data_IF_898357034958
#
_entry.id   IF_898357034958
#
_cell.length_a   1.000
_cell.length_b   1.000
_cell.length_c   1.000
_cell.angle_alpha   90.00
_cell.angle_beta   90.00
_cell.angle_gamma   90.00
#
_symmetry.space_group_name_H-M   'P 1'
#
loop_
_entity.id
_entity.type
_entity.pdbx_description
1 polymer ?
#
# COMPACT_ATOMS: atom_id res chain seq x y z
N UNK A 1 3.63 -14.79 11.35
CA UNK A 1 2.74 -13.80 10.73
C UNK A 1 3.24 -13.48 9.42
N UNK A 2 2.53 -12.92 8.56
CA UNK A 2 3.71 -12.15 7.24
C UNK A 2 2.70 -11.34 6.82
N UNK A 3 2.90 -10.15 6.17
CA UNK A 3 2.16 -9.35 5.06
C UNK A 3 2.21 -10.58 4.00
N UNK A 4 1.03 -10.58 3.44
CA UNK A 4 0.38 -10.98 1.85
C UNK A 4 0.06 -9.87 1.07
N UNK A 5 0.99 -9.90 -0.27
CA UNK A 5 0.38 -9.06 -1.27
C UNK A 5 0.11 -9.69 -2.78
N UNK A 6 -0.45 -8.64 -3.72
CA UNK A 6 -1.03 -9.31 -4.89
C UNK A 6 -0.91 -7.94 -5.42
N UNK A 7 -0.35 -7.57 -6.63
CA UNK A 7 -0.55 -6.64 -8.06
C UNK A 7 -1.17 -6.83 -9.02
N UNK A 8 -1.67 -6.54 -9.51
CA UNK A 8 -2.74 -6.55 -10.62
C UNK A 8 -2.61 -5.14 -11.65
N UNK A 9 -3.25 -5.51 -12.89
CA UNK A 9 -3.48 -4.43 -13.55
C UNK A 9 -5.24 -4.43 -14.64
N UNK A 10 -5.45 -3.53 -15.55
CA UNK A 10 -7.09 -3.23 -16.07
C UNK A 10 -6.69 -4.42 -16.88
N UNK A 11 -5.30 -5.47 -17.39
CA UNK A 11 -5.56 -6.36 -18.00
C UNK A 11 -6.11 -7.21 -17.62
N UNK A 12 -6.04 -7.61 -16.46
CA UNK A 12 -6.62 -8.91 -15.37
C UNK A 12 -7.82 -9.14 -14.87
N UNK A 13 -8.35 -7.88 -15.00
CA UNK A 13 -9.83 -7.40 -15.22
C UNK A 13 -10.66 -8.17 -15.83
N UNK A 14 -11.33 -9.12 -15.78
CA UNK A 14 -12.41 -9.78 -17.00
C UNK A 14 -13.49 -8.93 -17.14
N UNK A 15 -13.90 -9.15 -18.19
CA UNK A 15 -14.87 -8.15 -19.09
C UNK A 15 -16.18 -7.97 -18.72
N UNK A 16 -16.41 -9.33 -17.97
CA UNK A 16 -18.11 -9.64 -17.79
C UNK A 16 -17.43 -9.48 -15.95
N UNK A 17 -18.77 -9.27 -15.28
CA UNK A 17 -18.11 -9.06 -14.47
C UNK A 17 -19.57 -9.99 -13.24
N UNK A 18 -19.52 -11.02 -13.72
CA UNK A 18 -20.13 -12.34 -12.87
C UNK A 18 -19.39 -12.81 -11.58
N UNK A 19 -17.97 -12.18 -11.32
CA UNK A 19 -17.72 -12.50 -10.33
C UNK A 19 -17.69 -11.00 -8.82
N UNK A 20 -18.64 -10.03 -9.11
CA UNK A 20 -19.11 -9.52 -8.03
C UNK A 20 -20.03 -9.82 -8.09
N UNK A 21 -20.22 -9.81 -6.28
CA UNK A 21 -21.70 -10.32 -5.35
C UNK A 21 -22.52 -9.02 -6.10
N UNK A 22 -23.78 -9.35 -5.38
CA UNK A 22 -25.02 -8.79 -5.58
C UNK A 22 -24.87 -7.47 -5.04
N UNK A 23 -24.69 -7.03 -3.79
CA UNK A 23 -24.07 -5.70 -3.47
C UNK A 23 -23.49 -4.59 -4.11
N UNK A 24 -21.96 -5.76 -5.01
CA UNK A 24 -21.09 -5.19 -5.20
C UNK A 24 -21.64 -4.78 -6.89
N UNK A 25 -22.13 -5.25 -7.73
CA UNK A 25 -23.14 -4.83 -8.80
C UNK A 25 -24.26 -4.07 -8.66
N UNK A 26 -24.52 -4.11 -7.70
CA UNK A 26 -25.74 -3.06 -7.16
C UNK A 26 -24.57 -1.24 -7.35
N UNK A 27 -24.31 -1.52 -6.33
CA UNK A 27 -22.78 -0.48 -6.45
C UNK A 27 -22.23 -0.20 -7.38
N UNK A 28 -21.94 -1.06 -8.54
CA UNK A 28 -21.00 -0.74 -9.98
C UNK A 28 -22.42 -0.17 -10.56
N UNK A 29 -23.54 -0.20 -10.48
CA UNK A 29 -24.34 0.31 -11.58
C UNK A 29 -24.83 2.30 -10.97
N UNK A 30 -24.58 2.30 -9.66
CA UNK A 30 -24.78 4.04 -9.27
C UNK A 30 -23.46 4.20 -9.50
N UNK A 31 -22.15 4.18 -10.14
CA UNK A 31 -21.08 4.64 -11.02
C UNK A 31 -21.71 5.21 -11.89
N UNK A 32 -20.92 6.42 -12.13
CA UNK A 32 -21.47 7.54 -12.74
C UNK A 32 -20.41 7.47 -13.82
N UNK A 33 -18.72 7.79 -13.35
CA UNK A 33 -17.58 8.43 -14.08
C UNK A 33 -17.01 6.79 -14.42
N UNK A 34 -16.43 6.40 -15.57
CA UNK A 34 -15.97 5.43 -16.04
C UNK A 34 -14.13 5.16 -15.56
N UNK A 35 -13.68 6.54 -15.28
CA UNK A 35 -12.28 6.42 -14.37
C UNK A 35 -12.88 5.67 -13.00
N UNK A 36 -13.58 6.63 -12.07
CA UNK A 36 -13.44 5.78 -10.65
C UNK A 36 -14.21 4.14 -11.13
N UNK A 37 -15.52 4.01 -11.89
CA UNK A 37 -15.94 2.48 -11.89
C UNK A 37 -14.75 1.62 -12.70
N UNK A 38 -13.88 1.88 -13.57
CA UNK A 38 -12.48 0.75 -13.92
C UNK A 38 -11.11 0.77 -12.48
N UNK A 39 -11.27 1.89 -11.89
CA UNK A 39 -10.57 2.20 -10.58
C UNK A 39 -10.96 1.20 -9.58
N UNK A 40 -12.27 1.14 -9.57
CA UNK A 40 -12.78 0.56 -8.31
C UNK A 40 -12.94 -1.13 -8.53
N UNK A 41 -13.40 -1.34 -9.92
CA UNK A 41 -13.28 -2.82 -10.36
C UNK A 41 -12.06 -3.25 -10.36
N UNK A 42 -10.70 -2.34 -10.52
CA UNK A 42 -9.63 -2.88 -10.56
C UNK A 42 -9.52 -3.67 -8.85
N UNK A 43 -9.62 -2.52 -8.05
CA UNK A 43 -9.37 -2.68 -6.75
C UNK A 43 -9.91 -3.78 -6.02
N UNK A 44 -11.46 -3.83 -6.63
CA UNK A 44 -12.29 -5.14 -6.05
C UNK A 44 -11.78 -6.84 -6.29
N UNK A 45 -11.09 -6.55 -7.97
CA UNK A 45 -10.80 -7.39 -8.57
C UNK A 45 -9.41 -8.27 -7.90
N UNK A 46 -8.22 -7.13 -7.78
CA UNK A 46 -7.21 -7.21 -7.00
C UNK A 46 -7.21 -8.03 -5.75
N UNK A 47 -8.10 -7.10 -4.96
CA UNK A 47 -8.59 -8.13 -3.12
C UNK A 47 -9.48 -9.17 -3.43
N UNK A 48 -10.49 -9.53 -4.29
CA UNK A 48 -10.84 -10.56 -4.04
C UNK A 48 -9.71 -11.92 -4.71
N UNK A 49 -9.11 -11.75 -5.93
CA UNK A 49 -7.96 -12.54 -6.26
C UNK A 49 -6.98 -12.58 -5.12
N UNK A 50 -6.69 -11.69 -4.42
CA UNK A 50 -5.91 -11.85 -3.40
C UNK A 50 -6.54 -12.61 -2.23
N UNK A 51 -7.37 -12.39 -1.58
CA UNK A 51 -8.43 -12.97 -0.64
C UNK A 51 -8.57 -14.76 -1.13
N UNK A 52 -8.52 -15.26 -2.10
CA UNK A 52 -8.72 -16.28 -2.67
C UNK A 52 -7.23 -16.97 -2.45
N UNK A 53 -6.60 -16.15 -3.39
CA UNK A 53 -5.14 -17.13 -3.33
C UNK A 53 -4.39 -17.22 -2.09
N UNK A 54 -4.57 -16.62 -0.85
CA UNK A 54 -4.29 -16.40 0.44
C UNK A 54 -5.47 -17.81 1.22
N UNK A 55 -6.14 -17.71 0.64
CA UNK A 55 -7.05 -19.29 1.21
C UNK A 55 -6.80 -20.55 0.43
N UNK A 56 -5.84 -20.36 -0.72
CA UNK A 56 -5.40 -21.63 -1.76
C UNK A 56 -7.10 -21.94 -2.53
N UNK A 57 -7.77 -20.62 -2.53
CA UNK A 57 -8.70 -21.03 -3.43
C UNK A 57 -8.58 -20.76 -5.06
N UNK A 58 -9.23 -21.08 -6.10
CA UNK A 58 -9.22 -20.87 -7.44
C UNK A 58 -10.11 -19.25 -7.49
N UNK A 59 -9.38 -18.88 -8.44
CA UNK A 59 -9.65 -17.81 -9.20
C UNK A 59 -10.78 -17.85 -10.35
N UNK A 60 -12.05 -18.26 -9.94
CA UNK A 60 -12.98 -18.84 -10.46
C UNK A 60 -14.21 -17.42 -9.68
N UNK A 61 -15.15 -17.26 -11.14
CA UNK A 61 -16.23 -16.38 -10.95
C UNK A 61 -17.00 -16.58 -9.68
N UNK A 62 -17.54 -18.30 -9.80
CA UNK A 62 -18.20 -18.51 -8.78
C UNK A 62 -17.33 -18.75 -7.39
N UNK A 63 -16.68 -18.26 -7.49
CA UNK A 63 -15.79 -18.68 -5.91
C UNK A 63 -15.43 -16.95 -5.51
N UNK A 64 -15.60 -16.29 -6.59
CA UNK A 64 -15.12 -14.53 -6.19
C UNK A 64 -16.23 -13.84 -5.84
N UNK A 65 -17.20 -14.62 -6.34
CA UNK A 65 -19.19 -13.81 -6.41
C UNK A 65 -19.65 -13.89 -4.10
N UNK A 66 -18.82 -14.94 -3.84
CA UNK A 66 -18.87 -15.36 -2.42
C UNK A 66 -18.18 -14.53 -1.77
N UNK A 67 -16.77 -13.90 -1.97
CA UNK A 67 -16.30 -12.54 -1.19
C UNK A 67 -16.69 -11.56 -1.78
N UNK A 68 -17.01 -10.95 -0.33
CA UNK A 68 -17.50 -9.71 -0.87
C UNK A 68 -16.73 -8.31 -0.10
N UNK A 69 -15.71 -6.80 -0.67
CA UNK A 69 -15.62 -6.00 0.01
C UNK A 69 -16.40 -5.19 0.27
N UNK A 70 -16.66 -4.59 1.55
CA UNK A 70 -17.67 -3.79 2.09
C UNK A 70 -16.59 -2.69 2.66
N UNK A 71 -16.70 -1.28 2.61
CA UNK A 71 -16.13 -0.16 3.29
C UNK A 71 -16.56 0.30 4.79
N UNK A 72 -16.03 -0.28 5.28
CA UNK A 72 -15.87 0.42 6.80
C UNK A 72 -16.78 1.98 7.35
N UNK A 73 -17.10 2.32 8.45
CA UNK A 73 -17.78 3.61 8.55
C UNK A 73 -16.21 4.82 8.00
N UNK A 74 -15.16 3.92 8.15
CA UNK A 74 -13.73 4.86 8.30
C UNK A 74 -13.19 4.94 6.78
N UNK A 75 -14.58 4.17 5.69
CA UNK A 75 -13.82 4.11 4.28
C UNK A 75 -12.85 2.90 4.36
N UNK A 76 -12.15 1.90 5.26
CA UNK A 76 -11.29 1.18 4.97
C UNK A 76 -11.99 -0.25 4.63
N UNK A 77 -11.40 -1.02 3.86
CA UNK A 77 -11.52 -2.43 3.29
C UNK A 77 -12.06 -3.46 3.96
N UNK A 78 -13.46 -4.15 4.38
CA UNK A 78 -13.87 -5.06 4.99
C UNK A 78 -13.94 -6.53 4.45
N UNK A 79 -13.19 -7.37 4.51
CA UNK A 79 -13.50 -8.42 3.39
C UNK A 79 -14.67 -9.46 4.25
N UNK A 80 -15.75 -10.20 3.51
CA UNK A 80 -16.17 -11.25 4.02
C UNK A 80 -16.68 -12.12 3.09
N UNK A 81 -16.97 -13.31 3.55
CA UNK A 81 -17.02 -14.38 2.77
C UNK A 81 -18.04 -15.11 2.97
N UNK A 82 -19.42 -15.64 2.46
CA UNK A 82 -20.54 -15.85 2.05
C UNK A 82 -21.27 -15.23 3.41
N UNK A 83 -21.16 -13.98 3.40
CA UNK A 83 -22.19 -12.90 4.42
C UNK A 83 -21.12 -12.92 5.62
N UNK A 84 -20.27 -13.77 6.15
CA UNK A 84 -19.36 -13.44 7.25
C UNK A 84 -18.21 -12.75 7.33
N UNK A 85 -18.23 -11.68 8.09
CA UNK A 85 -16.46 -10.90 8.22
C UNK A 85 -15.76 -11.47 8.42
N UNK A 86 -14.63 -11.86 7.80
CA UNK A 86 -13.65 -12.48 8.02
C UNK A 86 -12.43 -11.74 9.31
N UNK A 87 -11.78 -12.15 9.58
CA UNK A 87 -10.83 -11.64 10.26
C UNK A 87 -9.23 -11.48 9.74
N UNK A 88 -9.81 -11.27 8.46
CA UNK A 88 -8.18 -10.17 7.54
C UNK A 88 -8.28 -8.66 7.56
N UNK A 89 -7.05 -8.95 7.74
CA UNK A 89 -7.00 -6.97 7.61
C UNK A 89 -6.56 -7.21 6.22
N UNK A 90 -7.16 -5.70 5.37
CA UNK A 90 -7.21 -5.71 4.16
C UNK A 90 -6.60 -4.26 4.11
N UNK A 91 -5.92 -4.60 3.51
CA UNK A 91 -5.56 -2.53 2.22
C UNK A 91 -5.32 -2.77 1.07
N UNK A 92 -6.16 -1.73 0.14
CA UNK A 92 -6.05 -1.42 -0.96
C UNK A 92 -5.28 0.01 -1.76
N UNK A 93 -4.82 -0.15 -2.58
CA UNK A 93 -4.81 0.92 -3.20
C UNK A 93 -4.44 0.76 -4.89
N UNK A 94 -4.41 1.74 -5.88
CA UNK A 94 -4.47 2.18 -7.47
C UNK A 94 -3.97 3.02 -7.95
N UNK A 95 -3.14 2.81 -8.67
CA UNK A 95 -2.25 3.89 -9.51
C UNK A 95 -1.82 4.12 -10.83
N UNK A 96 -2.43 4.68 -11.79
CA UNK A 96 -2.16 4.79 -13.40
C UNK A 96 -2.22 3.11 -13.38
N UNK A 97 -3.18 2.74 -13.47
CA UNK A 97 -4.04 1.36 -14.20
C UNK A 97 -3.98 -0.24 -13.69
N UNK A 98 -2.87 0.10 -12.40
CA UNK A 98 -2.38 -0.74 -11.48
C UNK A 98 -3.07 -1.14 -10.08
N UNK A 99 -3.42 -1.95 -9.33
CA UNK A 99 -3.73 -1.83 -7.90
C UNK A 99 -2.63 -2.55 -6.94
N UNK A 100 -2.71 -2.32 -5.85
CA UNK A 100 -2.42 -3.84 -4.99
C UNK A 100 -3.34 -3.76 -3.93
N UNK A 101 -3.45 -5.19 -3.57
CA UNK A 101 -3.75 -5.39 -2.31
C UNK A 101 -2.77 -5.95 -1.32
N UNK A 102 -2.78 -5.73 0.05
CA UNK A 102 -2.19 -5.95 1.06
C UNK A 102 -3.12 -6.62 2.73
N UNK A 103 -2.89 -8.31 2.53
CA UNK A 103 -3.63 -8.73 3.42
C UNK A 103 -2.61 -9.44 5.01
N UNK A 104 -3.31 -9.07 5.94
CA UNK A 104 -2.74 -9.63 6.93
C UNK A 104 -3.73 -10.46 7.79
N UNK A 105 -3.39 -11.72 8.40
CA UNK A 105 -3.82 -12.70 9.10
C UNK A 105 -4.43 -11.98 10.45
N UNK A 106 -5.86 -12.23 11.10
CA UNK A 106 -6.16 -11.80 12.38
C UNK A 106 -6.40 -10.74 12.52
N UNK A 107 -7.10 -10.03 11.46
CA UNK A 107 -7.40 -8.67 11.37
C UNK A 107 -6.46 -7.84 11.52
N UNK A 108 -5.06 -7.47 12.09
CA UNK A 108 -4.41 -6.76 12.41
C UNK A 108 -4.42 -5.28 11.31
N UNK A 109 -4.07 -4.46 11.74
CA UNK A 109 -3.85 -3.18 10.72
C UNK A 109 -2.66 -3.20 10.09
N UNK A 110 -3.40 -2.72 8.99
CA UNK A 110 -2.19 -3.24 7.54
C UNK A 110 -2.59 -1.83 6.78
N UNK A 111 -1.69 -1.31 6.25
CA UNK A 111 -1.74 0.03 5.27
C UNK A 111 -0.48 -0.32 3.80
N UNK A 112 -1.07 -0.02 2.78
CA UNK A 112 -0.73 -0.48 1.57
C UNK A 112 -0.68 0.99 0.49
N UNK A 113 0.43 1.09 -0.14
CA UNK A 113 -0.39 2.36 -1.73
C UNK A 113 0.59 2.14 -2.27
N UNK A 114 0.39 2.63 -3.91
CA UNK A 114 0.92 2.50 -4.93
C UNK A 114 0.99 3.64 -5.51
N UNK A 115 2.41 4.15 -5.75
CA UNK A 115 2.05 5.60 -6.73
C UNK A 115 3.41 5.66 -7.52
N UNK A 116 3.24 6.36 -8.71
CA UNK A 116 3.69 6.20 -10.07
C UNK A 116 4.99 7.72 -9.75
N UNK A 117 6.01 7.43 -9.96
CA UNK A 117 7.28 7.79 -10.23
C UNK A 117 7.14 9.34 -10.73
N UNK A 118 6.80 10.13 -10.34
CA UNK A 118 6.35 11.54 -10.88
C UNK A 118 7.16 13.51 -10.25
N UNK A 119 7.40 14.15 -11.02
CA UNK A 119 8.13 15.20 -10.16
C UNK A 119 6.36 16.25 -9.43
N UNK A 120 7.02 16.66 -8.20
CA UNK A 120 5.56 17.09 -7.90
C UNK A 120 6.24 18.99 -7.25
N UNK A 121 5.49 19.90 -7.72
CA UNK A 121 5.21 20.73 -7.20
C UNK A 121 5.95 21.09 -6.22
N UNK A 122 6.69 22.21 -5.92
CA UNK A 122 7.21 22.22 -4.32
C UNK A 122 6.73 22.48 -3.39
N UNK A 123 5.34 23.38 -3.53
CA UNK A 123 4.14 23.61 -2.99
C UNK A 123 3.82 21.89 -1.97
N UNK A 124 3.81 20.89 -3.26
CA UNK A 124 3.26 19.73 -2.33
C UNK A 124 4.58 19.48 -1.30
N UNK A 125 5.62 19.41 -1.56
CA UNK A 125 6.20 19.26 -0.30
C UNK A 125 6.40 20.31 0.73
N UNK A 126 5.89 21.45 0.92
CA UNK A 126 5.96 22.47 2.19
C UNK A 126 4.92 21.92 2.66
N UNK A 127 3.74 21.51 2.15
CA UNK A 127 2.19 21.33 2.55
C UNK A 127 2.26 19.75 3.45
N UNK A 128 2.67 18.75 2.74
CA UNK A 128 2.17 17.74 3.20
C UNK A 128 3.86 16.54 4.19
N UNK A 129 4.89 17.89 3.99
CA UNK A 129 6.13 16.62 4.62
C UNK A 129 6.41 17.43 6.06
N UNK A 130 7.65 16.87 6.79
CA UNK A 130 8.04 17.36 8.07
C UNK A 130 9.60 18.24 7.87
N UNK A 131 9.65 19.44 8.42
CA UNK A 131 10.82 19.86 8.69
C UNK A 131 11.90 19.03 7.94
N UNK A 132 11.98 17.78 8.65
CA UNK A 132 13.07 17.22 8.40
C UNK A 132 13.17 16.49 6.76
N UNK A 133 11.77 15.96 6.59
CA UNK A 133 11.57 15.24 5.55
C UNK A 133 12.18 16.63 4.30
N UNK A 134 11.36 17.64 4.16
CA UNK A 134 11.75 18.78 3.30
C UNK A 134 13.62 18.77 3.17
N UNK A 135 13.79 18.97 4.44
CA UNK A 135 15.73 19.29 4.94
C UNK A 135 16.27 18.00 3.68
N UNK A 136 15.52 16.72 3.64
CA UNK A 136 15.70 15.48 2.80
C UNK A 136 15.59 15.76 1.46
N UNK A 137 14.51 15.69 1.02
CA UNK A 137 14.27 16.51 -0.28
C UNK A 137 15.48 17.48 -1.12
N UNK A 138 15.61 18.73 0.09
CA UNK A 138 16.50 19.32 -1.03
C UNK A 138 17.96 19.02 -0.88
N UNK A 139 18.28 17.90 -0.14
CA UNK A 139 19.50 17.51 -0.05
C UNK A 139 19.67 16.55 -1.25
N UNK A 140 18.84 15.80 -1.69
CA UNK A 140 18.94 14.79 -2.73
C UNK A 140 19.18 15.52 -4.22
N UNK A 141 20.13 14.81 -4.56
CA UNK A 141 20.12 14.97 -6.20
C UNK A 141 19.03 15.43 -7.23
N UNK A 142 19.08 16.28 -7.85
CA UNK A 142 17.96 16.78 -8.54
C UNK A 142 16.76 15.34 -9.64
N UNK A 143 17.68 14.65 -9.87
CA UNK A 143 17.25 13.44 -10.58
C UNK A 143 16.25 12.32 -10.05
N UNK A 144 16.90 12.56 -8.31
CA UNK A 144 16.50 11.18 -7.32
C UNK A 144 15.54 11.96 -6.82
N UNK A 145 15.13 13.12 -6.72
CA UNK A 145 14.07 13.99 -5.76
C UNK A 145 12.94 13.39 -6.15
N UNK A 146 11.90 13.13 -7.35
CA UNK A 146 10.94 12.54 -7.49
C UNK A 146 10.57 11.17 -7.14
N UNK A 147 11.58 10.33 -7.03
CA UNK A 147 11.06 8.68 -6.18
C UNK A 147 11.69 9.08 -4.63
N UNK A 148 12.11 9.94 -4.26
CA UNK A 148 12.10 10.12 -2.71
C UNK A 148 10.35 10.84 -2.41
N UNK A 149 10.36 11.98 -3.06
CA UNK A 149 9.10 12.27 -2.55
C UNK A 149 8.00 11.66 -2.51
N UNK A 150 8.14 10.70 -3.76
CA UNK A 150 6.89 9.62 -4.00
C UNK A 150 6.61 8.84 -3.20
N UNK A 151 8.28 8.12 -2.65
CA UNK A 151 7.97 6.64 -1.40
C UNK A 151 7.59 7.56 0.01
N UNK A 152 8.14 9.09 0.30
CA UNK A 152 7.75 9.44 1.71
C UNK A 152 6.32 10.01 1.76
N UNK A 153 5.70 10.05 0.73
CA UNK A 153 3.85 10.36 0.04
C UNK A 153 3.46 8.65 0.31
N UNK A 154 3.84 8.00 -0.25
CA UNK A 154 3.24 6.87 -0.20
C UNK A 154 3.40 5.95 1.59
N UNK A 155 4.44 6.38 1.68
CA UNK A 155 4.69 5.67 3.12
C UNK A 155 3.69 6.40 4.46
N UNK A 156 3.67 7.85 3.80
CA UNK A 156 2.27 8.39 4.34
C UNK A 156 1.06 7.64 4.27
N UNK A 157 0.72 8.00 3.18
CA UNK A 157 -0.59 7.27 2.86
C UNK A 157 -0.50 5.63 3.39
N UNK A 158 -0.02 4.98 3.03
CA UNK A 158 0.59 3.31 3.82
C UNK A 158 -0.27 3.76 5.47
N UNK A 159 0.87 4.61 6.59
CA UNK A 159 0.33 4.70 7.63
C UNK A 159 -1.14 4.98 7.71
N UNK A 160 -1.73 6.26 7.11
CA UNK A 160 -3.21 6.49 7.45
C UNK A 160 -3.81 5.54 7.51
N UNK A 161 -4.08 4.78 6.31
CA UNK A 161 -4.54 3.48 5.71
C UNK A 161 -4.55 2.07 6.73
N UNK A 162 -3.78 2.04 7.74
CA UNK A 162 -3.58 1.75 8.51
C UNK A 162 -4.04 2.12 9.90
N UNK A 163 -4.29 3.25 10.49
CA UNK A 163 -4.69 3.83 11.17
C UNK A 163 -6.31 3.70 10.91
N UNK A 164 -6.85 3.96 9.79
CA UNK A 164 -8.55 3.73 9.48
C UNK A 164 -9.06 5.52 9.55
N UNK A 165 -7.83 6.52 9.28
CA UNK A 165 -7.79 8.04 9.24
C UNK A 165 -8.13 8.57 8.38
N UNK A 166 -7.36 7.98 6.86
CA UNK A 166 -7.20 8.74 5.61
C UNK A 166 -6.68 10.36 6.22
N UNK A 167 -7.25 10.82 5.21
CA UNK A 167 -6.07 12.17 5.35
C UNK A 167 -7.26 13.30 6.19
N UNK A 168 -7.69 13.22 7.12
CA UNK A 168 -8.15 13.31 8.41
C UNK A 168 -7.08 14.06 9.06
N UNK A 169 -6.12 13.36 9.11
CA UNK A 169 -4.64 13.98 9.86
C UNK A 169 -4.18 14.56 9.38
N UNK A 170 -3.56 15.46 9.87
CA UNK A 170 -2.40 15.81 8.99
C UNK A 170 -0.84 15.57 8.63
N UNK A 171 -0.33 15.15 7.51
CA UNK A 171 0.23 14.46 7.23
C UNK A 171 1.87 14.68 8.18
N UNK A 172 1.91 15.85 8.05
CA UNK A 172 3.26 16.56 8.72
C UNK A 172 3.36 16.32 10.23
N UNK A 173 2.39 15.81 11.06
CA UNK A 173 2.41 14.55 12.17
C UNK A 173 3.08 13.06 12.19
N UNK A 174 2.56 12.73 10.86
CA UNK A 174 3.75 11.63 10.17
C UNK A 174 5.22 11.66 9.78
N UNK A 175 6.02 10.96 10.51
CA UNK A 175 7.54 10.92 10.17
C UNK A 175 7.79 9.75 9.39
N UNK A 176 8.83 10.06 8.36
CA UNK A 176 9.25 8.80 7.69
C UNK A 176 10.97 8.30 7.91
N UNK A 177 10.79 7.00 8.20
CA UNK A 177 12.37 6.78 8.55
C UNK A 177 12.81 5.58 7.52
N UNK A 178 13.47 6.00 6.30
CA UNK A 178 13.84 4.97 5.84
C UNK A 178 15.27 4.37 6.27
N UNK A 179 15.17 3.04 6.59
CA UNK A 179 16.32 2.22 7.18
C UNK A 179 17.47 0.78 6.66
N UNK A 180 18.13 0.36 7.64
CA UNK A 180 18.72 -0.49 7.18
C UNK A 180 18.40 -1.69 8.35
N UNK A 181 18.06 -2.61 8.00
CA UNK A 181 17.75 -3.69 9.01
C UNK A 181 18.27 -3.64 10.51
N UNK A 182 19.28 -3.36 10.41
CA UNK A 182 19.96 -3.46 11.74
C UNK A 182 19.91 -2.47 12.72
N UNK A 183 19.17 -1.58 12.24
CA UNK A 183 19.12 -0.02 13.19
C UNK A 183 17.53 -0.38 13.57
N UNK A 184 16.50 -0.96 13.00
CA UNK A 184 15.11 -0.63 13.69
C UNK A 184 14.88 -1.30 14.95
N UNK A 185 15.62 -1.80 15.87
CA UNK A 185 15.89 -2.56 17.16
C UNK A 185 15.90 -1.25 17.94
N UNK A 186 15.17 -0.37 18.29
CA UNK A 186 14.99 0.73 19.19
C UNK A 186 15.32 2.61 18.66
N UNK A 187 14.34 2.62 19.37
CA UNK A 187 13.72 4.58 18.99
C UNK A 187 14.86 5.13 18.06
N UNK A 188 14.37 5.80 17.57
CA UNK A 188 14.76 7.08 16.22
C UNK A 188 15.98 7.79 17.25
N UNK A 189 17.51 7.60 16.73
CA UNK A 189 18.36 8.53 17.49
C UNK A 189 18.30 10.03 16.91
N UNK A 190 17.90 10.39 17.89
CA UNK A 190 18.55 12.56 17.62
C UNK A 190 19.68 12.20 16.40
N UNK A 191 19.56 12.82 15.04
CA UNK A 191 20.36 12.87 13.89
C UNK A 191 20.54 11.75 13.20
N UNK A 192 19.49 11.48 12.84
CA UNK A 192 19.07 10.58 11.56
C UNK A 192 19.88 10.90 10.35
N UNK A 193 21.17 10.31 10.02
CA UNK A 193 21.49 10.78 8.61
C UNK A 193 21.31 9.08 7.99
N UNK A 194 20.79 9.98 6.22
CA UNK A 194 20.36 8.54 5.53
C UNK A 194 21.64 7.96 5.45
N UNK A 195 21.88 6.38 5.08
CA UNK A 195 22.66 5.50 4.74
C UNK A 195 23.36 6.45 3.07
N UNK A 196 24.08 6.78 2.91
CA UNK A 196 25.19 7.53 1.71
C UNK A 196 24.73 6.49 0.76
N UNK A 197 24.02 5.79 0.44
CA UNK A 197 23.44 5.14 -0.52
C UNK A 197 22.15 5.12 -0.74
N UNK A 198 21.07 6.33 -0.74
CA UNK A 198 19.98 6.07 -1.59
C UNK A 198 20.39 5.86 -2.81
N UNK A 199 21.16 4.93 -3.18
CA UNK A 199 21.31 4.76 -4.67
C UNK A 199 19.96 3.71 -5.04
N UNK A 200 18.64 4.65 -5.67
CA UNK A 200 17.99 3.76 -6.23
C UNK A 200 18.69 2.94 -7.55
N UNK A 201 19.48 2.42 -7.02
CA UNK A 201 20.64 1.28 -7.75
C UNK A 201 20.54 -0.27 -7.33
N UNK A 202 19.61 -1.00 -8.28
CA UNK A 202 19.95 -2.20 -8.29
C UNK A 202 21.06 -3.21 -7.83
N UNK A 203 21.99 -2.30 -7.17
CA UNK A 203 22.91 -2.86 -6.46
C UNK A 203 22.78 -4.31 -5.14
N UNK A 204 21.57 -4.48 -4.83
CA UNK A 204 21.81 -5.83 -3.80
C UNK A 204 20.54 -6.29 -4.33
N UNK A 205 19.76 -6.64 -5.27
CA UNK A 205 18.78 -7.67 -5.64
C UNK A 205 19.47 -8.19 -6.73
N UNK A 206 19.17 -9.50 -6.98
CA UNK A 206 19.82 -10.27 -8.04
C UNK A 206 18.55 -9.55 -9.45
N UNK A 207 19.11 -9.60 -10.74
CA UNK A 207 18.63 -8.89 -11.82
C UNK A 207 16.95 -9.63 -12.08
N UNK A 208 16.09 -8.98 -11.85
CA UNK A 208 15.04 -9.46 -12.28
C UNK A 208 14.32 -9.88 -10.69
N UNK A 209 14.61 -9.50 -9.52
CA UNK A 209 13.95 -9.65 -8.06
C UNK A 209 13.91 -8.02 -7.99
N UNK A 210 12.75 -7.96 -7.87
CA UNK A 210 12.45 -6.65 -6.42
C UNK A 210 12.88 -6.58 -5.52
N UNK A 211 13.84 -6.09 -4.62
CA UNK A 211 13.65 -6.06 -2.79
C UNK A 211 12.56 -5.26 -1.93
N UNK A 212 12.59 -6.00 -1.50
CA UNK A 212 11.59 -5.14 -0.70
C UNK A 212 12.68 -4.42 0.65
N UNK A 213 12.66 -3.59 0.92
CA UNK A 213 13.24 -2.80 1.96
C UNK A 213 12.52 -2.22 2.92
N UNK A 214 13.39 -2.24 4.19
CA UNK A 214 12.43 -1.32 5.47
C UNK A 214 12.07 -0.08 5.56
N UNK A 215 11.06 0.07 6.13
CA UNK A 215 10.68 1.83 6.57
C UNK A 215 10.35 1.53 7.69
N UNK A 216 10.11 2.54 8.62
CA UNK A 216 9.22 2.86 9.51
C UNK A 216 8.90 4.28 9.82
N UNK A 217 7.25 4.07 10.22
CA UNK A 217 6.44 5.40 10.20
C UNK A 217 6.12 5.68 11.58
N UNK A 218 6.49 7.17 12.00
CA UNK A 218 6.12 7.27 13.38
C UNK A 218 4.77 8.30 13.21
N UNK A 219 3.66 8.33 13.59
CA UNK A 219 2.55 9.13 13.76
C UNK A 219 2.44 9.93 15.17
N UNK A 220 3.12 10.92 15.35
CA UNK A 220 3.62 11.84 16.61
C UNK A 220 2.38 12.39 17.33
N UNK A 221 1.17 12.66 16.96
CA UNK A 221 -0.57 12.87 17.60
C UNK A 221 -0.83 11.54 18.33
N UNK A 222 -0.72 10.53 17.67
CA UNK A 222 -1.12 9.72 18.01
C UNK A 222 0.04 8.55 19.18
N UNK A 223 1.60 9.19 18.86
CA UNK A 223 2.02 7.94 19.32
C UNK A 223 2.26 6.88 19.11
N UNK A 224 1.63 6.31 17.79
CA UNK A 224 1.71 5.18 16.84
C UNK A 224 2.85 4.73 16.08
N UNK A 225 3.65 3.61 16.12
CA UNK A 225 4.85 3.41 14.86
C UNK A 225 4.29 2.13 14.58
N UNK A 226 4.49 2.13 13.18
CA UNK A 226 4.56 1.19 11.96
C UNK A 226 5.66 0.94 11.32
N UNK A 227 5.85 -0.44 11.27
CA UNK A 227 6.76 -1.22 10.58
C UNK A 227 6.32 -1.86 9.22
N UNK A 228 7.25 -1.34 8.41
CA UNK A 228 6.71 -1.58 7.21
C UNK A 228 8.14 -1.97 6.14
N UNK A 229 7.72 -2.08 4.80
CA UNK A 229 8.37 -2.50 3.29
C UNK A 229 8.17 -1.78 2.21
N UNK A 230 9.08 -1.20 1.51
CA UNK A 230 8.86 -0.56 0.81
C UNK A 230 9.72 -0.74 -0.66
N UNK A 231 9.56 -0.98 -1.68
CA UNK A 231 9.95 -1.33 -2.96
C UNK A 231 9.45 0.19 -4.02
N UNK A 232 10.64 0.12 -5.11
CA UNK A 232 10.70 0.94 -6.09
C UNK A 232 11.45 0.71 -7.49
N UNK A 233 10.85 0.86 -8.76
CA UNK A 233 11.61 0.92 -9.63
C UNK A 233 11.48 2.72 -10.56
N UNK A 234 11.82 1.94 -11.70
CA UNK A 234 11.45 3.54 -12.29
C UNK A 234 10.41 4.06 -12.70
N UNK A 235 9.26 3.31 -12.53
CA UNK A 235 8.05 4.42 -12.87
C UNK A 235 6.88 4.10 -11.62
N UNK A 236 7.28 3.58 -10.53
CA UNK A 236 6.22 3.03 -9.23
C UNK A 236 7.12 2.57 -8.06
N UNK A 237 6.38 2.96 -6.94
CA UNK A 237 6.96 3.32 -5.32
C UNK A 237 5.73 2.26 -5.05
N UNK A 238 5.67 1.26 -4.10
CA UNK A 238 5.18 0.26 -3.27
C UNK A 238 5.54 0.61 -1.74
N UNK A 239 4.33 0.66 -0.87
CA UNK A 239 4.71 0.62 0.30
C UNK A 239 3.68 0.09 1.03
N UNK A 240 4.45 -1.21 1.72
CA UNK A 240 3.28 -1.56 3.06
C UNK A 240 3.20 -1.45 4.71
N UNK A 241 2.59 -1.69 5.20
CA UNK A 241 3.04 -0.93 6.82
C UNK A 241 2.28 -1.68 7.65
N UNK A 242 2.50 -2.40 8.74
CA UNK A 242 1.72 -3.03 9.80
C UNK A 242 2.15 -2.28 11.10
N UNK A 243 1.23 -2.45 12.19
CA UNK A 243 1.51 -2.09 13.46
C UNK A 243 2.91 -2.31 14.34
N UNK A 244 2.65 -4.20 13.77
CA UNK A 244 3.86 -4.93 14.33
C UNK A 244 5.32 -5.41 13.27
N UNK A 245 6.40 -5.87 13.55
CA UNK A 245 7.18 -5.97 12.93
C UNK A 245 6.86 -7.08 12.39
N UNK A 246 7.00 -7.12 11.16
CA UNK A 246 6.87 -8.21 10.23
C UNK A 246 8.01 -8.73 9.30
N UNK A 247 8.07 -9.85 8.77
CA UNK A 247 9.13 -10.22 7.55
C UNK A 247 8.55 -9.71 6.62
N UNK A 248 9.79 -9.51 5.18
CA UNK A 248 9.52 -9.00 3.97
C UNK A 248 7.98 -9.70 3.55
N UNK A 249 7.57 -9.06 2.62
CA UNK A 249 6.49 -9.20 2.01
C UNK A 249 6.11 -10.67 1.24
N UNK A 250 5.35 -11.03 1.46
CA UNK A 250 4.89 -12.32 0.38
C UNK A 250 3.90 -12.23 -0.93
N UNK A 251 4.58 -12.43 -1.94
CA UNK A 251 4.07 -12.35 -3.09
C UNK A 251 2.99 -13.57 -3.32
N UNK A 252 1.47 -13.09 -3.50
CA UNK A 252 0.55 -14.07 -3.83
C UNK A 252 0.21 -14.27 -5.17
N UNK A 253 0.12 -15.69 -5.23
CA UNK A 253 0.38 -16.62 -6.61
C UNK A 253 -1.12 -16.84 -6.68
N UNK A 254 -2.06 -15.92 -7.85
CA UNK A 254 -3.86 -16.81 -7.78
C UNK A 254 -3.91 -17.57 -8.82
N UNK A 255 -4.52 -18.81 -8.36
CA UNK A 255 -4.42 -19.99 -9.57
C UNK A 255 -5.74 -19.58 -10.51
N UNK A 256 -5.07 -19.54 -11.41
CA UNK A 256 -6.64 -19.68 -12.25
C UNK A 256 -7.10 -20.74 -12.70
#
# INVERSE_FOLDING_TARGET
MSIFWLQQTVADVPAENAWLCANETLRLSEMKFIKRRNDWLLGRWTAKCAIAAYLGWRVESSVLDHIEIRAATSGAPEPFIAEQRTALGVSLSHCAGRAIAALVPSGAAVGCDLEKVEPRVDAFVSDYFTAEEQLLVQNMPAPSRPALVTLLWSAKESALKALGEGLRLDTRSISVALGDERKISGHLPAGFQMPRRLGIHHALCPPGQACWLPLQVCCRDTGRAFHGWWQANTDLVRTLVTAAPLPPPVLLNPRL
#
